data_IF_787843767726
#
_entry.id   IF_787843767726
#
_cell.length_a   1.000
_cell.length_b   1.000
_cell.length_c   1.000
_cell.angle_alpha   90.00
_cell.angle_beta   90.00
_cell.angle_gamma   90.00
#
_symmetry.space_group_name_H-M   'P 1'
#
loop_
_entity.id
_entity.type
_entity.pdbx_description
1 polymer ?
#
# COMPACT_ATOMS: atom_id res chain seq x y z
N UNK A 1 -17.85 20.92 7.78
CA UNK A 1 -17.29 19.82 7.64
C UNK A 1 -17.55 19.59 6.20
N UNK A 2 -16.84 19.84 4.84
CA UNK A 2 -16.51 20.27 4.00
C UNK A 2 -16.04 18.90 2.65
N UNK A 3 -16.79 18.41 1.99
CA UNK A 3 -16.33 17.38 0.93
C UNK A 3 -14.68 17.55 0.35
N UNK A 4 -14.20 18.45 0.54
CA UNK A 4 -12.50 18.08 0.37
C UNK A 4 -11.82 17.95 1.18
N UNK A 5 -12.71 17.49 2.51
CA UNK A 5 -11.66 17.29 3.69
C UNK A 5 -11.88 15.40 3.44
N UNK A 6 -12.79 14.88 2.94
CA UNK A 6 -13.51 14.03 3.01
C UNK A 6 -12.59 13.37 1.58
N UNK A 7 -11.64 14.02 0.93
CA UNK A 7 -10.65 13.33 -0.24
C UNK A 7 -9.31 13.49 0.09
N UNK A 8 -8.82 14.46 1.44
CA UNK A 8 -7.47 13.95 1.33
C UNK A 8 -7.10 13.03 2.50
N UNK A 9 -8.11 12.92 3.36
CA UNK A 9 -8.11 11.05 4.32
C UNK A 9 -8.73 10.71 3.67
N UNK A 10 -9.16 9.78 2.84
CA UNK A 10 -9.12 8.81 1.86
C UNK A 10 -7.94 9.01 1.10
N UNK A 11 -7.42 9.27 0.50
CA UNK A 11 -6.43 9.49 -0.42
C UNK A 11 -4.83 8.71 0.53
N UNK A 12 -4.43 9.62 1.76
CA UNK A 12 -3.52 8.97 2.51
C UNK A 12 -3.72 7.45 3.25
N UNK A 13 -5.18 7.40 3.54
CA UNK A 13 -5.60 6.13 4.20
C UNK A 13 -5.64 5.03 3.84
N UNK A 14 -5.97 5.27 2.18
CA UNK A 14 -6.16 4.19 1.11
C UNK A 14 -4.78 3.78 0.27
N UNK A 15 -4.01 4.82 0.40
CA UNK A 15 -2.86 4.33 0.15
C UNK A 15 -1.73 3.47 1.24
N UNK A 16 -2.13 4.38 2.59
CA UNK A 16 -1.59 3.41 3.72
C UNK A 16 -1.71 2.30 4.13
N UNK A 17 -3.21 2.19 3.92
CA UNK A 17 -4.13 0.62 4.53
C UNK A 17 -3.60 -0.86 3.04
N UNK A 18 -3.41 0.15 1.77
CA UNK A 18 -3.77 -0.56 0.98
C UNK A 18 -2.75 -1.79 0.56
N UNK A 19 -1.41 -0.58 0.70
CA UNK A 19 -0.26 -1.06 0.68
C UNK A 19 0.37 -1.97 1.84
N UNK A 20 -0.01 -1.67 2.96
CA UNK A 20 0.14 -2.13 4.07
C UNK A 20 0.05 -4.12 3.94
N UNK A 21 -0.98 -4.71 3.36
CA UNK A 21 -1.25 -5.86 3.08
C UNK A 21 -1.16 -6.89 1.99
N UNK A 22 -0.22 -6.14 1.77
CA UNK A 22 0.87 -6.78 0.78
C UNK A 22 -0.10 -6.95 -0.69
N UNK A 23 -0.93 -6.08 -0.92
CA UNK A 23 -1.32 -5.87 -2.24
C UNK A 23 -0.54 -4.82 -3.39
N UNK A 24 -1.15 -5.11 -4.81
CA UNK A 24 -0.30 -4.23 -5.44
C UNK A 24 -1.93 -3.47 -6.18
N UNK A 25 -1.71 -2.44 -6.64
CA UNK A 25 -2.54 -1.70 -7.50
C UNK A 25 -2.36 -1.94 -8.72
N UNK A 26 -3.77 -2.46 -9.52
CA UNK A 26 -3.88 -2.63 -11.27
C UNK A 26 -4.62 -1.52 -11.72
N UNK A 27 -4.45 -0.60 -12.52
CA UNK A 27 -4.83 0.41 -13.32
C UNK A 27 -5.15 0.37 -14.59
N UNK A 28 -6.27 0.26 -15.43
CA UNK A 28 -6.62 0.72 -16.59
C UNK A 28 -7.51 1.60 -16.52
N UNK A 29 -6.77 2.75 -18.02
CA UNK A 29 -7.34 3.38 -17.87
C UNK A 29 -7.38 3.99 -19.90
N UNK A 30 -8.87 3.68 -20.33
CA UNK A 30 -9.57 4.06 -21.37
C UNK A 30 -9.90 5.06 -21.90
N UNK A 31 -9.29 5.99 -22.37
CA UNK A 31 -9.16 7.05 -22.61
C UNK A 31 -10.09 7.44 -24.06
N UNK A 32 -10.83 8.22 -24.11
CA UNK A 32 -11.83 8.52 -25.27
C UNK A 32 -11.77 10.12 -25.50
N UNK A 33 -10.56 10.58 -26.47
CA UNK A 33 -10.69 11.82 -26.86
C UNK A 33 -11.60 12.41 -27.81
N UNK A 34 -12.22 13.32 -27.75
CA UNK A 34 -12.94 14.12 -28.90
C UNK A 34 -12.25 15.12 -29.52
N UNK A 35 -11.62 15.65 -28.92
CA UNK A 35 -10.47 17.01 -29.15
C UNK A 35 -9.11 17.22 -27.98
N UNK A 36 -8.11 18.19 -29.05
CA UNK A 36 -7.57 18.67 -28.22
C UNK A 36 -7.42 20.20 -28.17
N UNK A 37 -7.60 20.89 -26.83
CA UNK A 37 -7.74 22.26 -26.48
C UNK A 37 -6.23 22.65 -26.87
N UNK A 38 -6.28 23.77 -27.51
CA UNK A 38 -4.67 24.60 -27.07
C UNK A 38 -5.35 26.03 -27.30
N UNK A 39 -4.88 26.85 -26.48
CA UNK A 39 -5.08 27.57 -26.39
C UNK A 39 -3.62 28.67 -26.31
N UNK A 40 -3.33 30.03 -27.43
CA UNK A 40 -1.72 30.37 -27.77
C UNK A 40 -2.00 31.25 -26.29
N UNK A 41 -1.02 30.66 -25.70
CA UNK A 41 -0.34 31.44 -24.33
C UNK A 41 -0.06 33.25 -24.65
N UNK A 42 0.32 33.53 -25.60
CA UNK A 42 0.64 35.00 -25.78
C UNK A 42 -0.49 35.62 -26.51
N UNK A 43 -1.94 35.31 -26.10
CA UNK A 43 -2.87 35.97 -26.45
C UNK A 43 -3.67 35.61 -25.47
N UNK A 44 -3.52 35.05 -24.37
CA UNK A 44 -4.62 34.77 -23.60
C UNK A 44 -5.34 35.80 -22.92
N UNK A 45 -6.69 36.24 -22.73
CA UNK A 45 -7.29 36.89 -22.45
C UNK A 45 -7.97 36.20 -20.82
N UNK A 46 -7.71 36.95 -19.53
CA UNK A 46 -7.97 36.63 -18.78
C UNK A 46 -9.24 37.32 -18.34
N UNK A 47 -10.32 36.44 -17.84
CA UNK A 47 -11.43 36.81 -17.46
C UNK A 47 -11.36 37.82 -16.44
N UNK A 48 -12.59 39.10 -16.22
CA UNK A 48 -12.76 39.63 -15.10
C UNK A 48 -12.30 39.58 -13.94
N UNK A 49 -12.53 37.93 -12.94
CA UNK A 49 -12.56 37.84 -11.98
C UNK A 49 -11.02 37.27 -12.13
N UNK A 50 -10.41 36.82 -12.70
CA UNK A 50 -9.17 36.29 -12.53
C UNK A 50 -8.41 37.71 -12.67
N UNK A 51 -8.29 38.42 -13.46
CA UNK A 51 -7.57 39.88 -13.52
C UNK A 51 -7.88 40.50 -12.26
N UNK A 52 -9.49 40.45 -11.85
CA UNK A 52 -9.17 41.27 -10.68
C UNK A 52 -8.43 40.37 -9.18
N UNK A 53 -8.63 39.56 -9.47
CA UNK A 53 -8.26 38.87 -8.39
C UNK A 53 -6.21 39.19 -8.41
N UNK A 54 -5.72 39.07 -9.96
CA UNK A 54 -4.27 39.50 -9.75
C UNK A 54 -3.91 40.61 -9.45
N UNK A 55 -4.88 41.54 -9.47
CA UNK A 55 -5.14 43.08 -9.18
C UNK A 55 -4.96 43.34 -7.55
N UNK A 56 -5.38 42.24 -6.95
CA UNK A 56 -5.47 42.28 -5.53
C UNK A 56 -4.25 42.15 -4.61
N UNK A 57 -3.11 41.51 -5.34
CA UNK A 57 -1.82 41.23 -4.51
C UNK A 57 -0.77 42.51 -4.76
N UNK A 58 -0.32 42.63 -3.65
CA UNK A 58 0.67 43.66 -3.15
C UNK A 58 1.74 42.97 -3.83
N UNK A 59 2.90 44.85 -3.98
CA UNK A 59 4.27 44.40 -4.07
C UNK A 59 5.07 44.00 -2.81
N UNK A 60 4.18 44.31 -1.73
CA UNK A 60 5.31 43.68 -0.31
C UNK A 60 4.52 42.40 0.01
N UNK A 61 5.54 41.33 0.19
CA UNK A 61 5.24 39.91 -0.08
C UNK A 61 4.21 39.47 1.24
N UNK A 62 3.39 39.02 1.07
CA UNK A 62 2.16 38.86 2.25
C UNK A 62 2.11 37.53 1.70
N UNK A 63 2.61 36.29 2.28
CA UNK A 63 2.96 34.67 2.06
C UNK A 63 1.40 34.26 2.37
N UNK A 64 0.36 34.63 3.00
CA UNK A 64 -0.92 33.88 3.52
C UNK A 64 -1.68 34.47 2.32
N UNK A 65 -1.92 36.06 1.93
CA UNK A 65 -2.47 36.90 0.22
C UNK A 65 -1.93 35.58 -0.92
N UNK A 66 -0.65 35.36 -0.72
CA UNK A 66 -0.49 34.95 -2.25
C UNK A 66 -0.47 33.03 -1.97
N UNK A 67 -0.56 32.74 -0.86
CA UNK A 67 -1.15 31.46 -0.76
C UNK A 67 -2.16 30.98 -1.11
N UNK A 68 -3.38 32.11 -0.56
CA UNK A 68 -5.18 32.33 -0.62
C UNK A 68 -5.21 32.04 -2.44
N UNK A 69 -4.05 33.19 -3.17
CA UNK A 69 -4.36 33.44 -4.74
C UNK A 69 -4.46 32.00 -4.99
N UNK A 70 -2.88 31.18 -4.82
CA UNK A 70 -2.92 30.34 -5.55
C UNK A 70 -3.91 28.65 -5.02
N UNK A 71 -4.57 28.95 -3.41
CA UNK A 71 -5.26 27.94 -3.20
C UNK A 71 -6.44 27.96 -4.34
N UNK A 72 -7.26 29.15 -4.53
CA UNK A 72 -8.52 29.59 -5.26
C UNK A 72 -8.12 29.26 -6.33
N UNK A 73 -6.80 29.46 -6.84
CA UNK A 73 -6.62 29.87 -8.98
C UNK A 73 -5.51 28.53 -9.36
N UNK A 74 -5.08 27.98 -8.53
CA UNK A 74 -4.04 26.63 -8.76
C UNK A 74 -2.94 27.57 -8.88
N UNK A 75 -1.72 26.90 -9.23
CA UNK A 75 -1.05 27.28 -10.00
C UNK A 75 0.14 27.69 -11.21
N UNK A 76 -0.93 27.19 -12.16
CA UNK A 76 -0.92 27.38 -14.00
C UNK A 76 -2.11 27.29 -14.00
N UNK A 77 -1.99 28.29 -15.51
CA UNK A 77 -3.46 28.09 -16.53
C UNK A 77 -2.91 26.59 -17.65
N UNK A 78 -3.62 25.89 -18.11
CA UNK A 78 -4.08 24.86 -19.07
C UNK A 78 -4.05 25.83 -19.90
N UNK A 79 -2.66 25.27 -21.14
CA UNK A 79 -2.71 25.89 -22.64
C UNK A 79 -2.97 25.03 -23.49
N UNK A 80 -2.94 23.26 -23.11
CA UNK A 80 -3.16 22.66 -23.90
C UNK A 80 -3.43 21.59 -23.49
N UNK A 81 -4.35 20.93 -23.38
CA UNK A 81 -5.04 19.68 -23.14
C UNK A 81 -6.04 19.10 -23.83
N UNK A 82 -5.64 17.34 -24.16
CA UNK A 82 -6.80 16.11 -24.33
C UNK A 82 -8.22 16.83 -23.62
N UNK A 83 -9.33 16.18 -24.07
CA UNK A 83 -10.64 17.05 -23.60
C UNK A 83 -11.79 15.47 -24.39
N UNK A 84 -12.18 14.76 -23.23
CA UNK A 84 -12.96 13.45 -24.04
C UNK A 84 -13.63 13.05 -22.62
N UNK A 85 -13.59 11.80 -23.19
CA UNK A 85 -13.88 10.82 -21.39
C UNK A 85 -13.03 9.88 -21.06
N UNK A 86 -13.10 9.34 -19.80
CA UNK A 86 -12.01 7.89 -19.20
C UNK A 86 -12.89 6.82 -18.98
N UNK A 87 -12.58 6.07 -19.10
CA UNK A 87 -13.39 4.64 -18.05
C UNK A 87 -11.65 4.30 -17.03
N UNK A 88 -12.06 4.79 -16.14
CA UNK A 88 -11.07 4.12 -14.76
C UNK A 88 -11.75 2.74 -14.29
N UNK A 89 -10.86 1.88 -14.66
CA UNK A 89 -10.86 0.42 -14.05
C UNK A 89 -9.58 0.20 -12.60
N UNK A 90 -10.28 0.35 -11.69
CA UNK A 90 -9.10 -0.59 -10.47
C UNK A 90 -9.21 -2.06 -9.87
N UNK A 91 -7.88 -2.50 -10.19
CA UNK A 91 -8.04 -4.07 -9.41
C UNK A 91 -7.20 -3.95 -8.62
N UNK A 92 -7.24 -4.61 -7.48
CA UNK A 92 -6.92 -5.15 -6.38
C UNK A 92 -5.90 -6.55 -6.63
N UNK A 93 -4.99 -6.44 -6.89
CA UNK A 93 -3.77 -7.72 -7.25
C UNK A 93 -3.19 -8.33 -5.60
N UNK A 94 -3.01 -9.52 -5.50
CA UNK A 94 -1.84 -10.37 -5.14
C UNK A 94 -0.29 -9.79 -4.93
N UNK A 95 0.26 -8.93 -4.00
CA UNK A 95 1.47 -8.70 -4.90
C UNK A 95 2.80 -9.64 -5.31
N UNK A 96 2.30 -10.76 -4.57
CA UNK A 96 3.16 -12.11 -4.82
C UNK A 96 2.94 -12.81 -6.30
N UNK A 97 2.52 -12.30 -6.81
CA UNK A 97 2.06 -13.29 -8.18
C UNK A 97 3.25 -13.90 -8.34
N UNK A 98 3.44 -15.32 -8.79
CA UNK A 98 4.94 -15.93 -9.27
C UNK A 98 4.68 -15.68 -10.49
N UNK A 99 4.84 -15.09 -11.75
CA UNK A 99 4.51 -14.54 -12.37
C UNK A 99 6.35 -14.42 -13.08
N UNK A 100 6.47 -14.93 -14.12
CA UNK A 100 7.91 -15.08 -14.70
C UNK A 100 7.98 -13.76 -15.45
N UNK A 101 6.65 -12.71 -15.86
CA UNK A 101 6.79 -11.82 -16.48
C UNK A 101 5.35 -10.91 -16.39
N UNK A 102 5.90 -9.69 -15.90
CA UNK A 102 4.71 -8.73 -15.13
C UNK A 102 3.95 -7.99 -16.37
N UNK A 103 3.80 -8.49 -17.74
CA UNK A 103 3.50 -8.34 -18.65
C UNK A 103 2.19 -9.34 -18.68
N UNK A 104 2.39 -10.62 -18.72
CA UNK A 104 1.33 -11.33 -19.04
C UNK A 104 0.54 -11.36 -17.87
N UNK A 105 1.19 -10.92 -16.71
CA UNK A 105 -0.03 -10.34 -15.30
C UNK A 105 -0.80 -9.59 -15.66
N UNK A 106 -0.49 -8.60 -16.46
CA UNK A 106 -1.29 -7.58 -16.50
C UNK A 106 -2.50 -7.48 -17.68
N UNK A 107 -2.30 -8.50 -18.57
CA UNK A 107 -3.22 -8.78 -19.59
C UNK A 107 -3.79 -9.88 -19.10
N UNK A 108 -4.20 -10.48 -17.91
CA UNK A 108 -4.56 -11.56 -17.21
C UNK A 108 -5.38 -10.66 -16.30
N UNK A 109 -5.40 -9.71 -16.06
CA UNK A 109 -6.26 -8.78 -14.95
C UNK A 109 -7.52 -8.63 -15.45
N UNK A 110 -8.58 -8.30 -14.82
CA UNK A 110 -10.39 -9.06 -15.45
C UNK A 110 -10.41 -7.35 -15.65
N UNK A 111 -10.17 -6.51 -16.73
CA UNK A 111 -10.43 -5.11 -16.54
C UNK A 111 -11.75 -5.81 -17.73
N UNK A 112 -12.62 -4.76 -17.97
CA UNK A 112 -13.77 -4.65 -19.26
C UNK A 112 -12.91 -4.39 -20.67
N UNK A 113 -12.00 -4.00 -21.05
CA UNK A 113 -11.60 -4.23 -22.31
C UNK A 113 -10.45 -5.21 -22.45
N UNK A 114 -10.21 -6.05 -21.27
CA UNK A 114 -9.04 -7.23 -22.07
C UNK A 114 -9.38 -8.66 -21.92
N UNK A 115 -9.32 -9.15 -23.17
CA UNK A 115 -9.95 -10.53 -23.23
C UNK A 115 -8.80 -11.85 -23.09
N UNK A 116 -8.64 -12.96 -21.78
CA UNK A 116 -7.55 -13.85 -21.61
C UNK A 116 -7.23 -13.94 -22.72
N UNK A 117 -6.10 -14.13 -22.67
CA UNK A 117 -4.98 -14.41 -24.12
C UNK A 117 -4.66 -15.60 -23.58
N UNK A 118 -4.39 -16.21 -22.30
CA UNK A 118 -4.04 -17.74 -22.17
C UNK A 118 -5.34 -18.92 -21.08
N UNK A 119 -4.41 -19.99 -20.98
CA UNK A 119 -5.13 -20.78 -20.23
C UNK A 119 -5.06 -20.20 -18.66
N UNK A 120 -3.34 -19.69 -18.60
CA UNK A 120 -2.85 -19.11 -17.36
C UNK A 120 -3.36 -18.19 -16.55
N UNK A 121 -4.49 -17.61 -18.06
CA UNK A 121 -5.31 -16.34 -17.10
C UNK A 121 -6.19 -16.14 -15.97
N UNK A 122 -6.84 -17.60 -15.57
CA UNK A 122 -7.46 -17.90 -14.38
C UNK A 122 -6.96 -17.96 -13.39
N UNK A 123 -5.44 -17.94 -13.32
CA UNK A 123 -4.59 -18.31 -11.80
C UNK A 123 -4.27 -16.53 -11.12
N UNK A 124 -4.54 -15.71 -12.39
CA UNK A 124 -4.16 -14.51 -12.25
C UNK A 124 -5.77 -13.45 -11.94
N UNK A 125 -6.49 -13.60 -12.30
CA UNK A 125 -8.16 -13.26 -12.49
C UNK A 125 -8.84 -13.60 -10.91
N UNK A 126 -7.81 -15.15 -10.85
CA UNK A 126 -8.64 -15.24 -9.55
C UNK A 126 -7.88 -14.77 -8.39
N UNK A 127 -6.99 -14.14 -8.25
CA UNK A 127 -6.21 -13.15 -7.58
C UNK A 127 -6.55 -11.79 -7.82
N UNK A 128 -7.17 -11.28 -8.76
CA UNK A 128 -7.15 -9.94 -8.93
C UNK A 128 -8.76 -9.79 -8.31
N UNK A 129 -8.69 -8.27 -7.66
CA UNK A 129 -9.90 -8.47 -7.72
C UNK A 129 -10.89 -7.05 -8.03
N UNK A 130 -11.69 -6.76 -8.81
CA UNK A 130 -12.41 -5.21 -9.59
C UNK A 130 -12.74 -4.71 -8.04
N UNK A 131 -11.87 -3.32 -8.09
CA UNK A 131 -12.57 -2.60 -6.81
C UNK A 131 -13.04 -1.35 -6.96
N UNK A 132 -12.95 -0.93 -8.25
CA UNK A 132 -13.75 0.15 -8.69
C UNK A 132 -13.72 0.45 -10.37
N UNK A 133 -14.80 1.03 -10.64
CA UNK A 133 -14.86 1.24 -12.16
C UNK A 133 -15.44 2.88 -11.98
N UNK A 134 -14.73 4.08 -12.80
CA UNK A 134 -15.23 4.67 -12.96
C UNK A 134 -15.01 5.78 -13.77
N UNK A 135 -16.38 6.58 -14.78
CA UNK A 135 -16.07 7.32 -15.43
C UNK A 135 -15.73 8.76 -15.39
N UNK A 136 -14.82 9.48 -16.00
CA UNK A 136 -14.53 10.72 -16.31
C UNK A 136 -15.15 11.16 -17.42
N UNK A 137 -16.07 12.52 -17.24
CA UNK A 137 -16.52 13.50 -18.40
C UNK A 137 -17.52 12.54 -18.93
N UNK A 138 -18.94 13.06 -19.25
CA UNK A 138 -20.04 12.91 -19.93
C UNK A 138 -20.74 12.84 -18.46
N UNK A 139 -22.13 11.86 -18.81
CA UNK A 139 -22.92 11.56 -17.49
C UNK A 139 -22.33 10.35 -16.63
N UNK A 140 -21.92 10.59 -15.47
CA UNK A 140 -21.06 9.87 -14.88
C UNK A 140 -22.17 8.54 -14.10
N UNK A 141 -23.80 9.39 -14.19
CA UNK A 141 -24.84 8.27 -14.04
C UNK A 141 -24.88 7.05 -14.18
N UNK A 142 -24.52 7.11 -15.83
CA UNK A 142 -25.11 6.07 -16.89
C UNK A 142 -23.67 4.97 -16.75
N UNK A 143 -24.49 3.88 -16.53
CA UNK A 143 -23.21 2.54 -16.15
C UNK A 143 -23.02 1.69 -17.43
N UNK A 144 -23.87 2.13 -18.05
CA UNK A 144 -23.41 1.32 -19.56
C UNK A 144 -22.30 2.06 -20.31
N UNK A 145 -21.10 1.69 -20.48
CA UNK A 145 -20.23 2.50 -21.50
C UNK A 145 -20.63 2.65 -22.77
N UNK A 146 -21.12 2.01 -23.53
CA UNK A 146 -21.56 2.77 -24.75
C UNK A 146 -22.70 4.09 -24.56
N UNK A 147 -23.16 3.44 -23.93
CA UNK A 147 -24.39 5.15 -23.76
C UNK A 147 -23.67 6.18 -22.96
N UNK A 148 -23.10 5.97 -21.66
CA UNK A 148 -21.94 6.74 -21.63
C UNK A 148 -21.16 7.56 -22.25
N UNK A 149 -20.59 6.87 -23.36
CA UNK A 149 -19.73 7.69 -24.59
C UNK A 149 -20.64 8.57 -25.21
N UNK A 150 -21.98 8.23 -25.70
CA UNK A 150 -22.76 9.11 -26.53
C UNK A 150 -22.95 10.20 -25.32
N UNK A 151 -22.92 10.65 -24.35
CA UNK A 151 -23.04 11.53 -23.40
C UNK A 151 -21.46 12.62 -23.60
N UNK A 152 -20.53 12.56 -23.67
CA UNK A 152 -19.20 12.48 -23.56
C UNK A 152 -19.20 14.21 -24.45
N UNK A 153 -19.88 14.41 -25.44
CA UNK A 153 -20.12 15.51 -26.51
C UNK A 153 -20.92 16.69 -25.78
N UNK A 154 -21.57 16.27 -24.80
CA UNK A 154 -22.56 17.43 -23.96
C UNK A 154 -21.65 17.60 -22.96
N UNK A 155 -20.70 17.16 -21.82
CA UNK A 155 -19.91 17.41 -20.79
C UNK A 155 -18.45 16.37 -20.30
N UNK A 156 -17.54 17.09 -21.97
CA UNK A 156 -16.14 16.48 -21.43
C UNK A 156 -15.64 16.85 -20.32
N UNK A 157 -14.59 16.02 -20.16
CA UNK A 157 -13.68 16.46 -18.99
C UNK A 157 -12.11 16.36 -19.79
N UNK A 158 -11.34 17.27 -19.22
CA UNK A 158 -10.00 17.55 -18.99
C UNK A 158 -9.47 16.15 -19.02
N UNK A 159 -8.55 15.23 -19.56
CA UNK A 159 -8.15 14.16 -19.23
C UNK A 159 -6.45 14.06 -19.16
N UNK A 160 -5.78 14.99 -19.86
CA UNK A 160 -4.76 14.69 -20.10
C UNK A 160 -4.27 16.14 -20.21
N UNK A 161 -3.17 17.41 -19.04
CA UNK A 161 -2.50 18.22 -19.82
C UNK A 161 -1.25 18.19 -20.16
N UNK A 162 -1.46 18.62 -21.60
CA UNK A 162 -0.24 18.79 -21.98
C UNK A 162 0.93 19.88 -22.20
N UNK A 163 -0.02 20.89 -21.75
CA UNK A 163 0.97 21.97 -21.80
C UNK A 163 -0.05 22.81 -21.23
N UNK A 164 0.92 23.98 -20.29
CA UNK A 164 -0.13 24.95 -19.15
C UNK A 164 1.45 26.23 -18.74
N UNK A 165 1.00 26.95 -18.26
CA UNK A 165 1.72 28.32 -18.33
C UNK A 165 1.41 29.06 -17.05
N UNK A 166 2.62 29.41 -16.02
CA UNK A 166 2.44 29.59 -14.47
C UNK A 166 1.36 30.87 -14.51
N UNK A 167 0.94 31.00 -13.45
CA UNK A 167 0.14 32.51 -13.14
C UNK A 167 0.85 33.25 -13.12
N UNK A 168 2.55 33.81 -12.79
CA UNK A 168 3.12 34.74 -12.68
C UNK A 168 4.11 35.11 -13.90
N UNK A 169 3.18 34.48 -15.32
CA UNK A 169 3.52 35.56 -15.90
C UNK A 169 2.61 36.03 -16.86
N UNK A 170 1.43 35.79 -16.63
CA UNK A 170 0.30 37.24 -16.17
C UNK A 170 0.65 38.67 -15.74
N UNK A 171 1.40 38.60 -14.60
CA UNK A 171 1.52 39.59 -14.10
C UNK A 171 2.70 40.64 -14.84
N UNK A 172 2.12 41.94 -14.65
CA UNK A 172 3.00 42.79 -15.43
C UNK A 172 3.82 43.27 -14.37
N UNK A 173 3.52 43.86 -12.78
CA UNK A 173 4.30 44.18 -12.01
C UNK A 173 5.76 43.14 -11.79
N UNK A 174 6.77 44.06 -11.97
CA UNK A 174 7.92 42.84 -11.41
C UNK A 174 7.96 42.20 -10.09
N UNK A 175 7.71 42.76 -9.04
CA UNK A 175 7.79 42.63 -7.39
C UNK A 175 6.77 41.89 -7.61
N UNK A 176 5.25 41.83 -7.93
CA UNK A 176 4.40 40.71 -7.92
C UNK A 176 4.42 39.24 -8.04
N UNK A 177 5.08 39.37 -9.78
CA UNK A 177 5.93 38.26 -10.32
C UNK A 177 6.27 37.55 -9.55
N UNK A 178 8.01 37.87 -8.88
CA UNK A 178 8.41 37.61 -8.31
C UNK A 178 8.19 36.89 -6.84
N UNK A 179 7.06 37.39 -6.02
CA UNK A 179 6.62 37.12 -5.20
C UNK A 179 5.07 35.74 -4.90
N UNK A 180 4.82 35.83 -6.58
CA UNK A 180 3.84 34.76 -6.91
C UNK A 180 5.01 33.86 -7.56
N UNK A 181 5.49 33.33 -8.13
CA UNK A 181 6.84 32.73 -8.29
C UNK A 181 7.70 32.07 -7.52
N UNK A 182 7.93 32.74 -6.36
CA UNK A 182 8.41 31.69 -4.94
C UNK A 182 7.47 31.14 -4.56
N UNK A 183 6.04 31.66 -4.24
CA UNK A 183 4.88 30.91 -3.96
C UNK A 183 4.49 29.33 -4.46
N UNK A 184 4.52 29.58 -5.59
CA UNK A 184 4.23 28.06 -6.47
C UNK A 184 5.10 27.41 -6.30
N UNK A 185 6.39 27.79 -6.75
CA UNK A 185 7.54 27.11 -6.15
C UNK A 185 8.02 26.36 -5.10
N UNK A 186 7.47 27.19 -3.94
CA UNK A 186 7.53 26.58 -2.36
C UNK A 186 6.15 25.03 -2.76
N UNK A 187 4.79 25.18 -3.20
CA UNK A 187 3.95 24.39 -3.35
C UNK A 187 4.02 23.21 -4.52
N UNK A 188 5.47 23.46 -5.35
CA UNK A 188 5.75 22.34 -6.38
C UNK A 188 6.73 21.49 -5.62
N UNK A 189 7.88 22.18 -4.46
CA UNK A 189 8.69 21.64 -3.75
C UNK A 189 8.07 20.67 -2.46
N UNK A 190 6.94 21.12 -1.71
CA UNK A 190 6.29 20.71 -1.26
C UNK A 190 5.57 19.48 -1.03
N UNK A 191 4.90 19.66 -2.47
CA UNK A 191 4.19 18.51 -3.21
C UNK A 191 5.35 16.96 -3.65
N UNK A 192 5.90 17.50 -4.35
CA UNK A 192 7.18 16.64 -4.45
C UNK A 192 7.79 16.05 -3.18
N UNK A 193 8.52 16.46 -2.12
CA UNK A 193 8.73 16.22 -1.17
C UNK A 193 7.80 15.41 -0.38
N UNK A 194 6.34 15.39 -0.40
CA UNK A 194 5.41 14.80 0.30
C UNK A 194 5.12 13.22 -0.62
N UNK A 195 5.59 13.52 -1.94
CA UNK A 195 5.24 12.32 -2.76
C UNK A 195 6.65 11.15 -2.85
N UNK A 196 7.73 12.02 -2.65
CA UNK A 196 8.90 11.11 -2.71
C UNK A 196 9.16 10.51 -1.08
N UNK A 197 8.49 11.26 -0.06
CA UNK A 197 8.57 10.26 1.01
C UNK A 197 7.18 9.36 1.41
N UNK A 198 6.23 8.97 0.32
CA UNK A 198 5.29 8.70 0.52
C UNK A 198 6.05 7.56 -0.50
N UNK A 199 6.54 7.52 -1.39
CA UNK A 199 7.41 6.57 -2.38
C UNK A 199 8.14 5.76 -1.35
N UNK A 200 9.24 6.17 -0.76
CA UNK A 200 10.11 6.09 0.04
C UNK A 200 9.33 5.21 1.38
N UNK A 201 8.40 5.46 1.98
CA UNK A 201 7.55 4.87 3.15
C UNK A 201 7.37 3.44 2.07
N UNK A 202 6.56 3.60 1.06
CA UNK A 202 5.77 2.49 0.64
C UNK A 202 7.34 1.42 0.03
N UNK A 203 8.07 1.58 -0.35
CA UNK A 203 9.25 0.95 -0.90
C UNK A 203 9.87 0.43 0.33
N UNK A 204 9.85 1.18 1.77
CA UNK A 204 10.40 0.75 3.06
C UNK A 204 9.69 -0.67 3.36
N UNK A 205 8.66 -0.57 3.24
CA UNK A 205 7.84 -1.45 3.58
C UNK A 205 6.87 -2.84 2.62
N UNK A 206 7.01 -2.24 1.29
CA UNK A 206 7.07 -3.09 0.57
C UNK A 206 8.70 -4.55 0.96
N UNK A 207 7.84 -5.36 1.64
CA UNK A 207 8.68 -6.70 1.66
C UNK A 207 8.63 -7.10 0.34
N UNK A 208 10.28 -7.71 0.19
CA UNK A 208 10.86 -8.61 -1.05
C UNK A 208 9.58 -9.60 -1.28
N UNK A 209 8.89 -9.98 -2.24
CA UNK A 209 8.63 -11.02 -2.54
C UNK A 209 8.96 -12.36 -2.20
N UNK A 210 8.44 -12.58 -0.88
CA UNK A 210 9.27 -14.08 -0.56
C UNK A 210 8.92 -14.93 -1.79
N UNK A 211 10.31 -15.66 -2.47
CA UNK A 211 9.95 -16.34 -3.68
C UNK A 211 9.58 -18.02 -2.59
N UNK A 212 8.98 -17.95 -1.64
CA UNK A 212 8.91 -19.16 -0.96
C UNK A 212 7.49 -18.69 -0.43
N UNK A 213 5.89 -19.69 -0.39
CA UNK A 213 4.81 -19.57 0.06
C UNK A 213 5.28 -19.46 2.01
N UNK A 214 5.37 -17.95 2.80
CA UNK A 214 5.34 -17.94 4.07
C UNK A 214 3.76 -17.62 4.27
N UNK A 215 3.01 -18.59 4.38
CA UNK A 215 1.93 -18.32 5.18
C UNK A 215 1.17 -16.98 5.42
N UNK A 216 -0.12 -16.73 4.74
CA UNK A 216 -1.28 -15.35 5.64
C UNK A 216 -1.71 -15.86 6.01
N UNK A 217 -2.19 -15.49 7.15
CA UNK A 217 -3.25 -15.89 8.38
C UNK A 217 -4.68 -15.35 7.70
N UNK A 218 -5.49 -16.23 7.97
CA UNK A 218 -6.92 -16.20 8.07
C UNK A 218 -7.60 -15.94 9.61
N UNK A 219 -7.90 -15.24 9.75
CA UNK A 219 -9.15 -14.98 10.74
C UNK A 219 -9.38 -13.65 11.68
N UNK A 220 -10.34 -12.98 12.57
CA UNK A 220 -10.29 -12.30 13.21
C UNK A 220 -10.88 -12.23 14.51
N UNK A 221 -10.84 -11.82 15.70
CA UNK A 221 -11.38 -12.69 17.25
C UNK A 221 -12.72 -12.33 17.24
N UNK A 222 -13.17 -13.01 18.05
CA UNK A 222 -14.91 -11.89 18.59
C UNK A 222 -14.51 -11.25 19.65
N UNK A 223 -15.44 -10.22 19.43
CA UNK A 223 -15.08 -9.06 20.39
C UNK A 223 -15.46 -9.79 21.93
N UNK A 224 -15.81 -10.73 22.27
CA UNK A 224 -15.98 -10.89 23.94
C UNK A 224 -14.62 -11.92 24.17
N UNK A 225 -13.72 -11.86 23.24
CA UNK A 225 -12.39 -12.43 23.75
C UNK A 225 -11.65 -11.66 23.86
N UNK A 226 -11.13 -10.12 23.45
CA UNK A 226 -10.66 -9.09 23.30
C UNK A 226 -9.60 -8.69 24.68
N UNK A 227 -9.69 -9.41 25.12
CA UNK A 227 -8.99 -8.99 26.77
C UNK A 227 -8.41 -9.91 27.66
N UNK A 228 -8.45 -11.50 26.61
CA UNK A 228 -7.40 -12.61 27.49
C UNK A 228 -6.16 -13.18 26.33
N UNK A 229 -4.94 -12.70 27.49
CA UNK A 229 -3.45 -13.03 26.47
C UNK A 229 -3.92 -13.95 26.09
N UNK A 230 -3.80 -14.48 24.57
CA UNK A 230 -3.41 -15.75 23.99
C UNK A 230 -3.80 -15.61 22.78
N UNK A 231 -3.54 -15.83 21.99
CA UNK A 231 -4.50 -16.19 20.19
C UNK A 231 -3.58 -17.09 19.60
N UNK A 232 -4.11 -18.30 19.43
CA UNK A 232 -3.44 -19.50 18.53
C UNK A 232 -4.60 -19.19 17.66
N UNK A 233 -4.11 -18.99 16.09
CA UNK A 233 -4.80 -20.40 14.85
C UNK A 233 -4.23 -19.72 13.43
N UNK A 234 -3.19 -20.54 13.69
CA UNK A 234 -2.81 -21.35 12.23
C UNK A 234 -1.38 -22.46 12.79
N UNK A 235 -1.62 -23.40 14.23
CA UNK A 235 -0.78 -23.82 13.94
C UNK A 235 -0.97 -25.32 12.80
N UNK A 236 0.15 -25.20 12.12
CA UNK A 236 0.60 -26.36 11.09
C UNK A 236 0.12 -26.46 9.63
N UNK A 237 0.62 -25.18 8.92
CA UNK A 237 0.71 -24.99 7.92
C UNK A 237 1.50 -25.62 7.26
N UNK A 238 1.38 -26.66 6.53
CA UNK A 238 2.99 -26.80 5.63
C UNK A 238 2.74 -26.21 4.52
N UNK A 239 4.47 -25.77 3.91
CA UNK A 239 5.07 -25.07 2.99
C UNK A 239 4.58 -26.01 1.92
N UNK A 240 3.62 -25.69 1.26
CA UNK A 240 3.87 -26.87 -0.12
C UNK A 240 5.11 -26.94 -0.62
N UNK A 241 5.13 -28.12 -0.96
CA UNK A 241 6.22 -28.74 -1.80
C UNK A 241 7.27 -28.52 -0.81
N UNK A 242 7.75 -28.17 0.64
CA UNK A 242 8.70 -28.23 2.08
C UNK A 242 8.13 -29.23 3.27
N UNK A 243 9.04 -29.52 3.61
CA UNK A 243 8.87 -30.23 5.10
C UNK A 243 9.15 -29.17 6.06
N UNK A 244 9.28 -28.53 6.10
CA UNK A 244 8.91 -26.74 7.02
C UNK A 244 7.66 -26.73 7.10
N UNK A 245 7.73 -26.30 8.45
CA UNK A 245 5.99 -25.93 8.85
C UNK A 245 6.38 -24.51 9.75
N UNK A 246 5.15 -23.67 9.91
CA UNK A 246 5.69 -22.37 9.96
C UNK A 246 3.80 -21.91 10.95
N UNK A 247 4.73 -21.33 12.08
CA UNK A 247 3.03 -20.63 12.94
C UNK A 247 3.71 -19.39 12.82
N UNK A 248 2.45 -18.46 13.18
CA UNK A 248 2.42 -16.89 13.04
C UNK A 248 1.38 -16.86 14.43
N UNK A 249 1.96 -15.73 14.92
CA UNK A 249 1.37 -15.19 16.57
C UNK A 249 1.39 -13.60 15.95
N UNK A 250 0.34 -12.89 16.55
CA UNK A 250 0.34 -11.36 16.64
C UNK A 250 0.47 -11.46 18.28
N UNK A 251 1.34 -10.20 18.99
CA UNK A 251 1.75 -10.57 19.99
C UNK A 251 2.24 -8.91 20.37
N UNK A 252 1.52 -8.23 21.57
CA UNK A 252 1.63 -6.67 22.52
C UNK A 252 2.33 -7.42 23.45
N UNK A 253 3.58 -6.90 23.69
CA UNK A 253 4.73 -6.99 24.61
C UNK A 253 4.81 -5.37 25.53
N UNK A 254 4.44 -5.45 27.21
CA UNK A 254 4.39 -4.69 27.42
C UNK A 254 5.68 -4.81 28.76
N UNK A 255 6.46 -3.92 29.34
CA UNK A 255 7.76 -4.30 30.40
C UNK A 255 7.45 -4.98 31.38
N UNK A 256 6.24 -4.94 31.94
CA UNK A 256 5.96 -5.74 33.38
C UNK A 256 5.50 -7.17 33.12
N UNK A 257 5.17 -7.61 31.83
CA UNK A 257 4.55 -8.89 31.34
C UNK A 257 5.52 -10.00 30.84
N UNK A 258 6.13 -11.35 30.90
CA UNK A 258 7.18 -11.92 30.23
C UNK A 258 5.54 -12.92 29.91
N UNK A 259 5.29 -12.16 28.75
CA UNK A 259 4.10 -12.97 28.19
C UNK A 259 5.18 -13.95 27.69
N UNK A 260 4.60 -15.51 27.76
CA UNK A 260 4.60 -16.41 27.52
C UNK A 260 3.66 -16.93 26.74
N UNK A 261 4.26 -16.94 25.22
CA UNK A 261 3.15 -17.48 24.03
C UNK A 261 2.96 -19.15 23.67
N UNK A 262 2.67 -19.88 24.11
CA UNK A 262 2.63 -21.41 23.87
C UNK A 262 2.32 -21.70 22.61
N UNK A 263 3.18 -22.15 21.50
CA UNK A 263 3.10 -22.59 20.42
C UNK A 263 3.32 -24.02 20.28
N UNK A 264 2.04 -24.41 19.15
CA UNK A 264 1.95 -25.79 19.01
C UNK A 264 2.79 -25.92 17.07
N UNK A 265 3.19 -26.80 16.47
CA UNK A 265 3.60 -27.42 15.59
C UNK A 265 3.48 -28.61 15.77
N UNK A 266 2.09 -29.24 15.40
CA UNK A 266 1.83 -30.22 16.00
C UNK A 266 2.30 -31.60 15.17
N UNK A 267 2.48 -32.59 15.78
CA UNK A 267 2.60 -34.13 15.73
C UNK A 267 1.34 -35.03 15.68
N UNK A 268 1.21 -35.83 15.00
CA UNK A 268 0.27 -36.77 15.19
C UNK A 268 0.24 -37.99 15.62
N UNK A 269 1.71 -38.52 16.02
CA UNK A 269 1.68 -39.72 17.23
C UNK A 269 1.34 -39.28 18.31
N UNK A 270 1.25 -40.57 19.13
CA UNK A 270 1.11 -39.95 20.71
C UNK A 270 2.46 -40.89 21.50
N UNK A 271 3.13 -40.14 22.47
CA UNK A 271 4.18 -40.92 23.05
C UNK A 271 5.76 -39.41 23.12
N UNK A 272 6.20 -38.89 22.06
CA UNK A 272 7.33 -38.58 21.81
C UNK A 272 6.83 -36.93 22.15
N UNK A 273 8.38 -36.57 23.07
CA UNK A 273 8.97 -35.47 23.48
C UNK A 273 8.93 -34.37 22.29
N UNK A 274 8.55 -33.10 22.24
CA UNK A 274 8.97 -32.16 21.43
C UNK A 274 7.52 -31.75 20.55
N UNK A 275 6.65 -32.21 20.75
CA UNK A 275 5.28 -31.64 19.83
C UNK A 275 4.39 -30.37 19.80
N UNK A 276 5.37 -29.76 20.93
CA UNK A 276 4.98 -27.79 21.29
C UNK A 276 6.36 -27.18 21.71
N UNK A 277 6.18 -26.06 21.51
CA UNK A 277 7.26 -25.09 21.90
C UNK A 277 7.03 -23.72 22.33
N UNK A 278 7.33 -23.59 23.39
CA UNK A 278 6.54 -21.95 23.87
C UNK A 278 7.63 -20.68 23.52
N UNK A 279 7.21 -19.83 22.84
CA UNK A 279 7.84 -18.68 22.93
C UNK A 279 7.56 -18.03 24.10
N UNK A 280 8.33 -17.09 24.46
CA UNK A 280 8.71 -16.22 25.62
C UNK A 280 9.39 -14.88 24.70
N UNK A 281 9.28 -13.57 25.31
CA UNK A 281 9.58 -12.58 24.99
C UNK A 281 10.40 -12.35 26.30
N UNK A 282 11.71 -12.51 25.68
CA UNK A 282 12.96 -11.98 27.25
C UNK A 282 13.08 -11.12 27.41
N UNK A 283 13.05 -9.90 26.55
CA UNK A 283 13.19 -8.76 26.63
C UNK A 283 12.22 -8.09 25.33
N UNK A 284 12.67 -6.45 25.39
CA UNK A 284 12.05 -6.07 24.04
C UNK A 284 13.17 -6.14 22.99
N UNK A 285 14.33 -6.71 22.89
CA UNK A 285 14.78 -7.26 21.98
C UNK A 285 15.33 -8.80 21.49
N UNK A 286 14.83 -9.46 21.90
CA UNK A 286 14.66 -11.30 22.31
C UNK A 286 13.86 -11.77 22.81
N UNK A 287 13.64 -13.35 22.14
CA UNK A 287 13.35 -13.85 22.62
C UNK A 287 13.21 -15.06 22.36
N UNK A 288 12.90 -16.18 23.67
CA UNK A 288 13.06 -17.41 23.87
C UNK A 288 12.25 -18.51 23.13
N UNK A 289 12.55 -19.89 23.11
CA UNK A 289 12.10 -20.98 22.67
C UNK A 289 12.40 -21.94 23.27
N UNK A 290 10.89 -22.56 23.79
CA UNK A 290 11.34 -23.31 25.11
C UNK A 290 10.67 -24.52 24.12
N UNK A 291 11.12 -26.01 24.30
CA UNK A 291 10.25 -26.90 24.40
C UNK A 291 9.82 -27.42 25.33
N UNK A 292 8.41 -27.97 24.88
CA UNK A 292 7.46 -28.39 26.05
C UNK A 292 7.80 -29.65 27.07
N UNK A 293 8.60 -30.36 26.78
CA UNK A 293 8.84 -31.75 27.07
C UNK A 293 10.49 -31.94 27.63
N UNK A 294 11.80 -31.04 27.19
CA UNK A 294 12.83 -30.50 28.12
C UNK A 294 13.29 -29.54 27.86
N UNK A 295 13.96 -28.63 29.16
CA UNK A 295 14.23 -27.84 28.90
C UNK A 295 15.84 -27.60 27.90
N UNK A 296 15.59 -26.66 27.15
CA UNK A 296 16.27 -26.43 25.36
C UNK A 296 16.46 -25.28 25.94
N UNK A 297 18.24 -25.28 25.57
CA UNK A 297 19.15 -24.03 25.69
C UNK A 297 19.32 -23.51 24.26
N UNK A 298 17.91 -23.42 24.07
CA UNK A 298 18.25 -22.26 22.81
C UNK A 298 18.10 -20.77 22.94
N UNK A 299 19.02 -20.73 23.61
CA UNK A 299 19.46 -19.08 24.27
C UNK A 299 18.58 -17.65 23.42
N UNK A 300 17.96 -16.94 23.65
CA UNK A 300 17.82 -15.76 23.62
C UNK A 300 18.30 -15.33 21.65
N UNK A 301 17.23 -15.57 21.36
CA UNK A 301 17.19 -15.56 19.69
C UNK A 301 16.98 -13.51 19.43
N UNK A 302 18.00 -13.21 18.81
CA UNK A 302 17.69 -11.62 18.81
C UNK A 302 16.99 -11.34 17.40
N UNK A 303 16.24 -10.61 17.84
CA UNK A 303 15.80 -9.44 17.35
C UNK A 303 16.18 -8.22 17.08
N UNK A 304 17.24 -7.61 16.69
CA UNK A 304 18.00 -7.03 17.31
C UNK A 304 17.22 -5.29 16.48
N UNK A 305 16.62 -5.19 15.79
CA UNK A 305 16.29 -4.38 14.87
C UNK A 305 15.05 -3.57 15.61
N UNK A 306 13.59 -4.68 16.16
CA UNK A 306 12.48 -4.15 16.90
C UNK A 306 12.58 -4.09 18.17
N UNK A 307 12.10 -3.10 18.97
CA UNK A 307 11.65 -3.26 20.24
C UNK A 307 10.03 -3.37 20.65
N UNK A 308 9.76 -4.76 20.60
CA UNK A 308 8.64 -5.33 20.95
C UNK A 308 8.18 -4.47 22.75
N UNK A 309 8.58 -3.89 23.27
CA UNK A 309 8.22 -2.86 24.31
C UNK A 309 7.94 -1.44 24.21
N UNK A 310 7.53 -1.38 22.63
CA UNK A 310 6.91 0.16 22.00
C UNK A 310 5.19 -0.26 22.63
N UNK A 311 4.41 -1.17 23.09
CA UNK A 311 3.08 -0.69 22.85
C UNK A 311 2.28 -1.15 21.83
N UNK A 312 3.16 -1.37 20.50
CA UNK A 312 2.15 -2.07 19.66
C UNK A 312 1.86 -3.40 19.32
N UNK A 313 0.97 -4.16 18.41
CA UNK A 313 1.51 -5.68 17.94
C UNK A 313 2.60 -5.74 17.09
N UNK A 314 3.17 -6.42 17.29
CA UNK A 314 3.63 -7.27 16.51
C UNK A 314 3.79 -8.77 15.88
N UNK A 315 4.08 -8.76 14.84
CA UNK A 315 3.55 -10.12 13.99
C UNK A 315 5.24 -11.09 14.46
N UNK A 316 5.39 -12.26 15.27
CA UNK A 316 6.22 -13.02 15.36
C UNK A 316 6.19 -14.29 14.60
N UNK A 317 6.43 -15.00 13.79
CA UNK A 317 6.61 -16.24 12.89
C UNK A 317 7.75 -16.72 13.18
N UNK A 318 7.65 -18.44 13.41
CA UNK A 318 8.53 -19.79 13.58
C UNK A 318 8.26 -20.64 12.29
N UNK A 319 9.14 -20.58 11.92
CA UNK A 319 9.24 -21.75 11.01
C UNK A 319 10.42 -22.80 10.99
N UNK A 320 10.07 -24.39 11.04
CA UNK A 320 11.08 -25.39 11.43
C UNK A 320 11.11 -25.84 10.28
N UNK A 321 12.30 -26.43 10.15
CA UNK A 321 12.62 -27.73 8.43
C UNK A 321 13.31 -29.08 9.33
N UNK A 322 12.12 -29.90 9.11
CA UNK A 322 12.16 -31.29 9.68
C UNK A 322 13.62 -32.00 9.33
N UNK A 323 13.57 -31.48 7.87
CA UNK A 323 15.12 -32.77 7.21
C UNK A 323 16.73 -32.31 7.33
N UNK A 324 16.74 -30.59 7.81
CA UNK A 324 18.01 -30.01 8.55
C UNK A 324 17.99 -29.71 9.47
N UNK A 325 16.81 -29.50 10.24
CA UNK A 325 16.73 -29.78 11.54
C UNK A 325 16.98 -27.54 12.20
N UNK A 326 16.65 -26.55 10.56
CA UNK A 326 17.04 -25.30 10.38
C UNK A 326 15.23 -24.87 11.30
N UNK A 327 15.47 -23.80 12.41
CA UNK A 327 14.59 -22.93 12.67
C UNK A 327 15.04 -21.48 12.62
N UNK A 328 13.48 -21.01 11.94
CA UNK A 328 13.87 -19.56 11.30
C UNK A 328 12.63 -18.68 12.33
N UNK A 329 13.07 -17.23 12.75
CA UNK A 329 12.20 -16.71 13.70
C UNK A 329 12.59 -15.58 12.99
N UNK A 330 10.83 -14.93 12.59
CA UNK A 330 10.74 -14.08 11.98
C UNK A 330 9.92 -12.82 12.40
N UNK A 331 10.30 -11.45 12.93
CA UNK A 331 9.38 -11.06 13.38
C UNK A 331 8.99 -9.76 12.29
N UNK A 332 7.87 -9.11 12.42
CA UNK A 332 7.42 -8.13 11.70
C UNK A 332 7.92 -8.33 10.12
N UNK A 333 8.42 -7.55 9.64
CA UNK A 333 8.98 -8.06 8.29
C UNK A 333 10.52 -7.43 7.81
N UNK A 334 11.20 -7.65 9.59
CA UNK A 334 12.75 -8.31 9.17
C UNK A 334 12.94 -9.58 8.57
N UNK A 335 13.85 -9.13 8.39
CA UNK A 335 14.76 -10.59 7.92
C UNK A 335 14.76 -11.37 9.00
N UNK A 336 14.59 -12.62 8.65
CA UNK A 336 14.04 -13.97 9.38
C UNK A 336 16.12 -14.47 9.94
N UNK A 337 15.90 -14.36 11.10
CA UNK A 337 16.91 -15.00 12.08
C UNK A 337 17.17 -16.56 11.64
N UNK A 338 17.57 -17.34 11.47
CA UNK A 338 17.85 -18.60 11.56
C UNK A 338 18.82 -19.69 11.80
N UNK A 339 18.73 -20.57 12.52
CA UNK A 339 19.98 -21.31 13.08
C UNK A 339 20.02 -22.68 12.74
N UNK A 340 20.59 -23.76 12.83
CA UNK A 340 20.32 -25.26 13.08
C UNK A 340 20.36 -25.45 14.42
N UNK A 341 19.30 -26.16 14.72
CA UNK A 341 19.62 -26.73 16.08
C UNK A 341 20.41 -27.89 16.63
N UNK A 342 21.12 -27.94 17.99
CA UNK A 342 21.63 -29.03 18.15
C UNK A 342 20.81 -30.04 18.70
N UNK A 343 19.52 -29.99 18.99
CA UNK A 343 18.83 -30.84 19.57
C UNK A 343 18.26 -31.99 18.45
N UNK A 344 17.61 -32.80 20.05
CA UNK A 344 17.21 -33.87 18.46
C UNK A 344 15.60 -33.24 17.37
N UNK A 345 15.62 -33.74 16.38
CA UNK A 345 14.60 -33.11 14.84
C UNK A 345 13.41 -33.27 15.81
N UNK A 346 12.62 -32.20 15.47
CA UNK A 346 11.26 -32.16 16.19
C UNK A 346 10.44 -33.22 15.00
N UNK A 347 9.54 -34.16 15.63
CA UNK A 347 8.82 -35.39 14.52
C UNK A 347 7.22 -34.71 14.47
N UNK A 348 7.50 -34.12 13.08
CA UNK A 348 6.23 -33.25 12.01
C UNK A 348 6.04 -34.30 11.54
N UNK A 349 5.82 -35.73 11.74
CA UNK A 349 5.25 -36.84 10.90
C UNK A 349 3.41 -36.59 10.33
N UNK A 350 3.75 -36.66 8.57
CA UNK A 350 2.41 -36.32 8.63
C UNK A 350 0.99 -36.18 8.81
#
# INVERSE_FOLDING_TARGET
>A
MTEEQHLDATFYDFHYHYFAHGHALALSQRVIGLYTLTINASTIQLNPFARHALSQLTTAFDPDLYEAFVEAWGTHIITRSLVGGMIEERAKVARCLNAGDDGVVAQCIPFSDRIPISSNCAYYADRARMISKRHLGGNIQVENDNDWRRTLAVGPALLQILEMVPWYDFVTDNSVKQNLRAIIRYRERNIDLVQTEAVRQVNARLSPCISDLTCTPFWTMPWLHQGTHLTYKNANTRIFGDNSRSICALVRAGPVNADNIVVSIGSSLSGDCNRNFAITIANGRHVHLFGMCEAYDNYNVPINLITLYDGAFHQICVTYNNENARLCVYADLQSPYCFIRGNARYNTAT
#
